data_IF_702720272697
#
_entry.id   IF_702720272697
#
_cell.length_a   1.000
_cell.length_b   1.000
_cell.length_c   1.000
_cell.angle_alpha   90.00
_cell.angle_beta   90.00
_cell.angle_gamma   90.00
#
_symmetry.space_group_name_H-M   'P 1'
#
loop_
_entity.id
_entity.type
_entity.pdbx_description
1 polymer ?
#
# COMPACT_ATOMS: atom_id res chain seq x y z
N UNK A 1 -35.02 -18.83 23.96
CA UNK A 1 -34.20 -17.35 24.31
C UNK A 1 -34.46 -16.70 22.81
N UNK A 2 -34.88 -15.23 22.73
CA UNK A 2 -35.78 -14.71 21.74
C UNK A 2 -34.04 -14.32 20.79
N UNK A 3 -34.30 -14.33 19.48
CA UNK A 3 -33.75 -14.09 18.02
C UNK A 3 -33.54 -12.31 18.58
N UNK A 4 -32.54 -12.14 18.83
CA UNK A 4 -31.77 -10.65 18.55
C UNK A 4 -32.07 -10.01 17.13
N UNK A 5 -33.54 -9.34 16.71
CA UNK A 5 -33.06 -8.69 15.46
C UNK A 5 -32.07 -7.99 15.78
N UNK A 6 -30.78 -8.25 14.95
CA UNK A 6 -29.78 -7.28 14.99
C UNK A 6 -29.92 -6.49 13.66
N UNK A 7 -30.53 -5.17 14.05
CA UNK A 7 -31.23 -4.21 12.85
C UNK A 7 -29.71 -4.11 11.96
N UNK A 8 -30.15 -4.09 10.95
CA UNK A 8 -29.90 -3.56 9.36
C UNK A 8 -28.64 -2.27 10.15
N UNK A 9 -27.33 -2.62 9.97
CA UNK A 9 -26.23 -1.12 10.35
C UNK A 9 -27.13 -0.31 9.64
N UNK A 10 -27.03 1.02 9.88
CA UNK A 10 -27.58 2.36 9.09
C UNK A 10 -25.94 2.49 8.08
N UNK A 11 -26.23 2.93 7.19
CA UNK A 11 -25.03 2.88 5.97
C UNK A 11 -24.59 4.61 6.45
N UNK A 12 -23.93 5.71 6.52
CA UNK A 12 -23.61 7.06 6.13
C UNK A 12 -24.97 7.58 4.72
N UNK A 13 -25.50 8.71 5.48
CA UNK A 13 -26.30 9.21 4.06
C UNK A 13 -25.96 10.74 4.00
N UNK A 14 -24.89 11.09 4.53
CA UNK A 14 -24.78 12.34 4.17
C UNK A 14 -23.63 12.63 3.04
N UNK A 15 -23.73 13.08 2.16
CA UNK A 15 -22.62 12.94 0.71
C UNK A 15 -22.06 14.04 1.41
N UNK A 16 -21.47 14.50 2.32
CA UNK A 16 -20.05 15.42 2.75
C UNK A 16 -19.23 14.25 3.34
N UNK A 17 -20.10 13.18 3.94
CA UNK A 17 -19.06 11.90 4.54
C UNK A 17 -19.19 10.72 3.63
N UNK A 18 -19.79 10.57 2.84
CA UNK A 18 -19.05 9.45 2.05
C UNK A 18 -18.31 9.55 0.93
N UNK A 19 -17.19 8.82 1.07
CA UNK A 19 -16.12 8.82 0.67
C UNK A 19 -16.19 7.68 -0.47
N UNK A 20 -15.73 8.78 -1.82
CA UNK A 20 -15.39 7.99 -3.13
C UNK A 20 -14.16 7.68 -3.55
N UNK A 21 -13.97 6.97 -4.62
CA UNK A 21 -12.47 6.72 -4.92
C UNK A 21 -12.86 7.34 -6.89
N UNK A 22 -11.83 8.46 -7.04
CA UNK A 22 -12.25 9.21 -8.30
C UNK A 22 -10.64 9.08 -9.14
N UNK A 23 -9.76 8.59 -8.43
CA UNK A 23 -9.11 7.91 -9.26
C UNK A 23 -7.72 7.19 -8.32
N UNK A 24 -7.25 6.85 -9.59
CA UNK A 24 -6.07 5.93 -9.12
C UNK A 24 -4.62 5.50 -9.96
N UNK A 25 -3.97 5.35 -8.88
CA UNK A 25 -2.58 5.40 -9.72
C UNK A 25 -1.05 4.25 -9.16
N UNK A 26 -0.30 3.70 -10.07
CA UNK A 26 0.64 2.45 -9.43
C UNK A 26 1.47 2.63 -9.90
N UNK A 27 2.72 2.38 -9.33
CA UNK A 27 3.82 1.92 -9.76
C UNK A 27 4.56 0.72 -9.95
N UNK A 28 4.72 -0.48 -10.42
CA UNK A 28 4.75 -1.99 -10.33
C UNK A 28 5.55 -2.32 -11.07
N UNK A 29 5.85 -3.85 -11.13
CA UNK A 29 6.82 -4.95 -11.65
C UNK A 29 6.63 -4.86 -13.20
N UNK A 30 5.10 -4.46 -13.55
CA UNK A 30 4.61 -4.98 -14.57
C UNK A 30 4.18 -3.39 -15.50
N UNK A 31 4.95 -2.41 -15.30
CA UNK A 31 4.94 -1.22 -15.63
C UNK A 31 3.69 -0.44 -14.09
N UNK A 32 3.25 1.49 -14.64
CA UNK A 32 2.76 2.14 -14.06
C UNK A 32 1.46 2.52 -14.63
N UNK A 33 1.01 1.62 -15.79
CA UNK A 33 -0.66 2.12 -16.30
C UNK A 33 -1.59 0.75 -15.76
N UNK A 34 -2.71 1.49 -15.32
CA UNK A 34 -3.31 0.55 -14.31
C UNK A 34 -4.15 -0.75 -15.12
N UNK A 35 -4.66 -0.21 -15.93
CA UNK A 35 -5.39 -1.41 -17.15
C UNK A 35 -3.84 -2.44 -17.32
N UNK A 36 -3.13 -1.73 -17.83
CA UNK A 36 -1.94 -2.98 -18.51
C UNK A 36 -1.69 -3.89 -16.62
N UNK A 37 -1.57 -3.32 -15.46
CA UNK A 37 -1.46 -3.89 -14.09
C UNK A 37 -2.65 -4.96 -14.19
N UNK A 38 -3.98 -4.37 -14.17
CA UNK A 38 -4.99 -5.29 -13.99
C UNK A 38 -5.43 -6.44 -14.87
N UNK A 39 -4.88 -6.25 -15.96
CA UNK A 39 -4.71 -7.23 -16.92
C UNK A 39 -4.00 -8.28 -16.90
N UNK A 40 -2.45 -8.01 -16.45
CA UNK A 40 -1.21 -8.61 -15.49
C UNK A 40 -1.92 -9.43 -14.73
N UNK A 41 -2.83 -8.96 -13.85
CA UNK A 41 -2.97 -9.80 -12.79
C UNK A 41 -4.46 -10.89 -13.14
N UNK A 42 -5.46 -10.72 -14.41
CA UNK A 42 -6.41 -11.70 -14.92
C UNK A 42 -5.82 -12.53 -15.09
N UNK A 43 -4.35 -11.74 -16.12
CA UNK A 43 -3.82 -13.26 -16.84
C UNK A 43 -2.45 -14.37 -15.75
N UNK A 44 -2.38 -13.91 -13.91
CA UNK A 44 -2.17 -14.39 -13.41
C UNK A 44 -0.04 -15.15 -13.79
N UNK A 45 0.15 -13.94 -14.56
CA UNK A 45 1.83 -13.90 -14.69
C UNK A 45 2.52 -13.25 -13.20
N UNK A 46 3.72 -14.00 -13.15
CA UNK A 46 4.61 -13.77 -11.74
C UNK A 46 5.44 -12.39 -12.40
N UNK A 47 5.15 -11.61 -11.46
CA UNK A 47 5.92 -10.56 -11.67
C UNK A 47 7.50 -10.99 -10.58
N UNK A 48 7.48 -11.87 -9.75
CA UNK A 48 8.77 -12.45 -8.96
C UNK A 48 9.64 -12.89 -10.20
N UNK A 49 11.01 -12.48 -9.74
CA UNK A 49 12.60 -13.02 -10.81
C UNK A 49 13.48 -12.83 -9.78
N UNK A 50 14.53 -13.43 -10.04
CA UNK A 50 16.16 -13.23 -9.74
C UNK A 50 16.63 -11.94 -9.36
N UNK A 51 17.25 -11.46 -8.54
CA UNK A 51 17.86 -10.28 -8.63
C UNK A 51 18.71 -10.17 -9.59
N UNK A 52 18.33 -8.95 -10.02
CA UNK A 52 19.74 -8.32 -11.08
C UNK A 52 20.16 -7.00 -10.78
N UNK A 53 19.50 -6.45 -9.63
CA UNK A 53 20.13 -4.94 -9.14
C UNK A 53 21.33 -4.83 -8.54
N UNK A 54 21.69 -5.99 -7.79
CA UNK A 54 23.13 -5.74 -6.96
C UNK A 54 23.36 -7.25 -7.14
N UNK A 55 24.43 -7.80 -6.61
CA UNK A 55 24.87 -8.49 -6.24
C UNK A 55 24.16 -9.61 -5.31
N UNK A 56 23.38 -10.16 -5.36
CA UNK A 56 22.68 -11.58 -4.50
C UNK A 56 23.84 -12.61 -4.83
N UNK A 57 24.21 -13.25 -4.79
CA UNK A 57 25.46 -14.41 -5.50
C UNK A 57 25.28 -15.42 -3.60
N UNK A 58 25.84 -13.89 -3.15
CA UNK A 58 25.77 -14.62 -1.65
C UNK A 58 25.16 -14.73 -0.56
N UNK A 59 23.74 -14.37 -1.20
CA UNK A 59 22.50 -14.21 -0.30
C UNK A 59 21.97 -15.30 -0.85
N UNK A 60 21.44 -16.22 0.70
CA UNK A 60 20.13 -17.42 0.59
C UNK A 60 19.19 -17.14 -0.16
N UNK A 61 18.21 -15.91 -0.32
CA UNK A 61 17.34 -15.33 -1.33
C UNK A 61 18.15 -14.60 -2.03
N UNK A 62 17.35 -15.05 -3.46
CA UNK A 62 18.33 -14.01 -4.43
C UNK A 62 17.14 -13.41 -5.61
N UNK A 63 15.85 -14.03 -5.00
CA UNK A 63 15.00 -13.41 -6.17
C UNK A 63 13.81 -12.36 -5.34
N UNK A 64 13.19 -11.21 -6.01
CA UNK A 64 12.11 -10.58 -5.47
C UNK A 64 11.24 -9.87 -6.78
N UNK A 65 9.97 -9.58 -6.70
CA UNK A 65 9.49 -8.54 -7.32
C UNK A 65 10.04 -7.13 -7.70
N UNK A 66 11.29 -7.17 -8.63
CA UNK A 66 11.71 -6.18 -8.66
C UNK A 66 11.51 -5.24 -9.59
N UNK A 67 10.81 -3.81 -9.65
CA UNK A 67 10.58 -3.00 -10.89
C UNK A 67 12.03 -2.71 -11.78
N UNK A 68 11.59 -3.13 -12.96
CA UNK A 68 12.76 -2.74 -14.42
C UNK A 68 12.21 -1.72 -15.06
N UNK A 69 13.25 -0.51 -15.76
CA UNK A 69 12.89 0.29 -17.02
C UNK A 69 11.59 1.23 -16.38
N UNK A 70 11.78 1.36 -15.15
CA UNK A 70 11.14 2.88 -14.38
C UNK A 70 11.51 3.92 -14.85
N UNK A 71 10.44 4.77 -15.69
CA UNK A 71 10.24 6.11 -15.85
C UNK A 71 9.95 7.08 -15.41
N UNK A 72 10.45 8.20 -14.86
CA UNK A 72 10.10 9.06 -14.03
C UNK A 72 9.62 10.59 -15.35
N UNK A 73 9.85 9.84 -16.79
CA UNK A 73 9.60 11.18 -17.66
C UNK A 73 8.54 11.94 -17.73
N UNK A 74 7.92 13.52 -17.22
CA UNK A 74 7.32 13.84 -17.51
C UNK A 74 6.46 14.19 -15.81
N UNK A 75 6.94 13.06 -15.00
CA UNK A 75 6.04 13.13 -13.76
C UNK A 75 7.50 13.83 -13.23
N UNK A 76 8.48 13.63 -13.32
CA UNK A 76 10.16 14.25 -12.26
C UNK A 76 10.57 15.24 -13.18
N UNK A 77 11.16 16.14 -12.39
CA UNK A 77 12.01 17.01 -13.26
C UNK A 77 12.94 16.29 -12.91
N UNK A 78 14.07 16.00 -13.94
CA UNK A 78 15.32 15.63 -14.22
C UNK A 78 16.39 16.07 -13.25
N UNK A 79 16.65 17.01 -12.91
CA UNK A 79 17.66 17.45 -11.65
C UNK A 79 16.91 16.90 -10.37
N UNK A 80 15.68 16.78 -9.65
CA UNK A 80 15.65 16.03 -8.77
C UNK A 80 15.98 14.81 -8.97
N UNK A 81 15.17 14.37 -10.14
CA UNK A 81 15.20 12.53 -10.55
C UNK A 81 16.08 11.88 -9.91
N UNK A 82 17.32 12.40 -10.25
CA UNK A 82 18.89 11.57 -10.05
C UNK A 82 19.03 11.71 -8.61
N UNK A 83 18.32 12.58 -7.73
CA UNK A 83 18.78 12.77 -5.86
C UNK A 83 17.69 11.77 -5.52
N UNK A 84 16.59 11.01 -5.87
CA UNK A 84 15.62 10.64 -5.33
C UNK A 84 15.36 9.25 -5.04
N UNK A 85 15.35 9.12 -4.00
CA UNK A 85 15.37 7.35 -3.48
C UNK A 85 14.03 6.75 -4.34
N UNK A 86 14.11 5.54 -4.63
CA UNK A 86 13.13 5.28 -5.65
C UNK A 86 11.59 4.91 -4.93
N UNK A 87 11.84 5.14 -3.36
CA UNK A 87 10.37 4.92 -2.77
C UNK A 87 9.81 6.58 -2.69
N UNK A 88 10.78 7.31 -3.14
CA UNK A 88 9.94 8.58 -3.18
C UNK A 88 9.67 8.93 -4.87
N UNK A 89 10.35 8.44 -5.42
CA UNK A 89 9.99 8.40 -7.23
C UNK A 89 9.04 7.70 -7.42
N UNK A 90 8.61 6.46 -6.71
CA UNK A 90 7.46 5.93 -7.40
C UNK A 90 6.17 6.41 -7.03
N UNK A 91 6.44 6.94 -5.72
CA UNK A 91 5.15 7.70 -5.00
C UNK A 91 4.85 8.63 -5.87
N UNK A 92 5.76 9.69 -6.62
CA UNK A 92 5.36 10.95 -7.37
C UNK A 92 5.09 10.44 -8.42
N UNK A 93 5.19 9.40 -9.10
CA UNK A 93 4.51 9.05 -10.09
C UNK A 93 3.46 8.75 -9.97
N UNK A 94 2.85 7.50 -9.02
CA UNK A 94 1.75 7.08 -8.38
C UNK A 94 0.99 7.99 -7.97
N UNK A 95 1.43 8.65 -7.09
CA UNK A 95 0.14 10.14 -6.79
C UNK A 95 -0.34 10.87 -8.21
N UNK A 96 0.93 11.47 -8.95
CA UNK A 96 0.40 12.46 -10.17
C UNK A 96 -0.37 11.60 -11.08
N UNK A 97 0.02 10.07 -11.01
CA UNK A 97 -0.90 9.37 -12.24
C UNK A 97 -2.39 9.62 -11.44
N UNK A 98 -2.60 9.12 -10.36
CA UNK A 98 -3.95 8.79 -9.41
C UNK A 98 -4.30 10.52 -9.56
N UNK A 99 -3.91 11.62 -9.63
CA UNK A 99 -4.44 12.89 -9.99
C UNK A 99 -4.81 12.89 -10.97
N UNK A 100 -4.15 12.76 -12.29
CA UNK A 100 -4.50 12.94 -13.78
C UNK A 100 -5.96 11.77 -13.87
N UNK A 101 -5.66 10.67 -13.59
CA UNK A 101 -6.87 9.73 -13.45
C UNK A 101 -8.07 10.56 -12.52
N UNK A 102 -8.06 11.45 -11.93
CA UNK A 102 -9.00 12.09 -10.99
C UNK A 102 -9.47 13.37 -11.76
N UNK A 103 -8.74 13.81 -13.04
CA UNK A 103 -8.76 14.68 -13.88
C UNK A 103 -8.76 16.00 -12.74
N UNK A 104 -7.82 15.85 -12.13
CA UNK A 104 -7.34 16.85 -10.95
C UNK A 104 -6.25 17.28 -11.50
N UNK A 105 -5.71 17.38 -12.81
CA UNK A 105 -4.57 18.16 -13.23
C UNK A 105 -4.34 19.46 -12.78
N UNK A 106 -3.32 20.31 -12.68
CA UNK A 106 -2.48 21.59 -12.26
C UNK A 106 -3.32 22.77 -12.60
N UNK A 107 -3.42 22.85 -13.81
CA UNK A 107 -5.10 23.83 -14.44
C UNK A 107 -6.28 23.92 -13.22
N UNK A 108 -6.92 22.46 -13.24
CA UNK A 108 -7.91 22.41 -12.01
C UNK A 108 -7.80 22.46 -10.68
N UNK A 109 -6.04 22.24 -9.86
CA UNK A 109 -6.33 22.13 -9.02
C UNK A 109 -6.12 23.69 -8.58
N UNK A 110 -5.86 24.75 -9.89
CA UNK A 110 -5.45 25.86 -9.09
C UNK A 110 -6.84 26.67 -9.05
N UNK A 111 -7.71 26.28 -9.52
CA UNK A 111 -9.13 26.63 -9.20
C UNK A 111 -9.66 26.21 -7.57
N UNK A 112 -8.99 25.41 -6.81
CA UNK A 112 -9.62 24.58 -5.86
C UNK A 112 -9.13 25.25 -4.95
N UNK A 113 -10.04 24.89 -3.72
CA UNK A 113 -9.12 25.55 -2.30
C UNK A 113 -8.37 24.50 -2.02
N UNK A 114 -7.00 24.67 -2.16
CA UNK A 114 -5.97 23.91 -2.23
C UNK A 114 -5.53 23.04 -0.98
N UNK A 115 -5.90 24.34 0.46
CA UNK A 115 -6.15 23.54 1.83
C UNK A 115 -7.57 22.94 2.31
N UNK A 116 -8.18 22.44 1.25
CA UNK A 116 -9.32 21.31 1.37
C UNK A 116 -8.15 19.66 0.85
N UNK A 117 -7.04 19.69 -0.04
CA UNK A 117 -6.43 19.20 -0.75
C UNK A 117 -5.55 18.01 -0.01
N UNK A 118 -5.44 17.28 1.37
CA UNK A 118 -4.19 16.84 1.49
C UNK A 118 -3.99 15.27 0.96
N UNK A 119 -2.76 15.07 1.32
CA UNK A 119 -1.64 13.94 1.04
C UNK A 119 -1.31 12.80 1.95
N UNK A 120 -1.68 11.66 2.31
CA UNK A 120 -1.39 10.54 3.33
C UNK A 120 -0.92 9.70 1.80
N UNK A 121 0.54 9.47 1.69
CA UNK A 121 1.13 7.84 0.93
C UNK A 121 2.38 7.64 1.86
N UNK A 122 1.87 6.32 2.79
CA UNK A 122 2.57 5.91 3.42
C UNK A 122 4.19 5.32 3.14
N UNK A 123 4.76 4.57 3.81
CA UNK A 123 6.11 3.45 3.96
C UNK A 123 5.93 2.92 4.72
N UNK A 124 6.45 1.51 4.87
CA UNK A 124 6.92 0.90 5.94
C UNK A 124 8.49 0.94 6.27
N UNK A 125 9.37 1.59 5.29
CA UNK A 125 11.03 1.35 5.49
C UNK A 125 11.37 2.96 5.24
N UNK A 126 10.78 3.93 4.53
CA UNK A 126 10.99 5.10 3.48
C UNK A 126 12.37 4.86 2.86
N UNK A 127 13.16 5.62 2.53
CA UNK A 127 14.37 5.63 1.92
C UNK A 127 15.22 5.23 1.95
N UNK A 128 15.29 3.49 2.24
CA UNK A 128 16.15 2.84 2.68
C UNK A 128 17.46 3.18 2.20
N UNK A 129 17.66 3.02 0.76
CA UNK A 129 18.76 3.37 0.00
C UNK A 129 19.68 4.73 0.29
N UNK A 130 18.56 6.23 0.42
CA UNK A 130 19.43 7.13 1.28
C UNK A 130 19.72 6.74 2.26
N UNK A 131 19.30 6.15 3.27
CA UNK A 131 19.35 5.64 4.17
C UNK A 131 21.12 5.04 4.26
N UNK A 132 21.76 3.64 3.94
CA UNK A 132 22.31 2.97 3.78
C UNK A 132 23.71 3.48 3.04
N UNK A 133 23.29 4.48 1.83
CA UNK A 133 24.89 4.60 1.50
C UNK A 133 24.86 6.45 1.91
N UNK A 134 24.02 6.65 2.91
CA UNK A 134 24.47 7.70 3.85
C UNK A 134 25.59 7.02 5.11
N UNK A 135 24.72 6.31 5.77
CA UNK A 135 25.99 5.59 6.40
C UNK A 135 26.90 4.84 6.09
N UNK A 136 27.41 4.11 5.15
CA UNK A 136 27.89 3.79 4.23
C UNK A 136 29.23 4.85 3.85
N UNK A 137 28.68 6.13 3.58
CA UNK A 137 30.00 7.04 3.06
C UNK A 137 30.38 7.64 4.68
N UNK A 138 29.63 7.48 5.83
CA UNK A 138 29.64 8.44 6.95
C UNK A 138 31.22 6.94 7.51
N UNK A 139 30.86 6.39 7.12
CA UNK A 139 31.93 4.94 7.54
C UNK A 139 33.77 4.61 6.82
N UNK A 140 33.04 4.65 5.52
CA UNK A 140 34.29 4.85 4.74
C UNK A 140 34.58 5.91 4.31
N UNK A 141 34.15 7.28 4.62
CA UNK A 141 34.33 8.66 3.92
C UNK A 141 34.40 9.63 5.22
N UNK A 142 33.84 9.50 5.94
CA UNK A 142 33.69 10.09 7.22
C UNK A 142 32.60 11.31 6.94
N UNK A 143 31.92 12.24 8.13
CA UNK A 143 30.77 12.60 7.97
C UNK A 143 30.81 13.98 6.78
N UNK A 144 31.52 14.37 6.60
CA UNK A 144 32.04 15.50 5.43
C UNK A 144 31.53 14.71 4.14
N UNK A 145 31.28 13.70 3.75
CA UNK A 145 30.76 13.31 2.63
C UNK A 145 29.88 13.10 2.50
N UNK A 146 28.67 12.74 3.91
CA UNK A 146 27.65 12.79 3.40
C UNK A 146 26.49 13.47 2.59
N UNK A 147 25.73 13.11 1.86
CA UNK A 147 25.10 14.08 1.62
C UNK A 147 23.93 15.09 2.15
N UNK A 148 24.02 16.56 2.08
CA UNK A 148 22.98 17.14 2.79
C UNK A 148 21.05 16.54 2.71
N UNK A 149 21.29 16.07 1.35
CA UNK A 149 19.73 15.06 1.33
C UNK A 149 19.58 13.87 2.09
N UNK A 150 20.57 13.33 2.85
CA UNK A 150 20.48 12.30 3.36
C UNK A 150 19.53 12.29 4.66
N UNK A 151 19.06 13.02 5.48
CA UNK A 151 17.62 12.74 6.60
C UNK A 151 16.71 13.04 5.39
N UNK A 152 16.66 14.31 4.76
CA UNK A 152 15.55 14.30 3.78
C UNK A 152 14.72 13.12 3.38
N UNK A 153 15.66 12.72 2.38
CA UNK A 153 15.23 11.53 1.53
C UNK A 153 15.56 9.85 2.14
N UNK A 154 15.52 10.05 3.77
CA UNK A 154 15.53 8.80 4.69
C UNK A 154 14.50 8.64 5.46
N UNK A 155 13.56 10.18 5.75
CA UNK A 155 12.65 10.01 6.38
C UNK A 155 11.46 9.58 5.71
N UNK A 156 10.54 9.06 6.42
CA UNK A 156 9.10 8.25 6.01
C UNK A 156 8.51 9.29 5.67
N UNK A 157 8.13 10.57 5.87
CA UNK A 157 6.77 11.77 5.60
C UNK A 157 7.11 11.96 4.16
N UNK A 158 8.04 11.74 3.31
CA UNK A 158 8.93 12.39 2.62
C UNK A 158 8.03 12.75 0.96
N UNK A 159 7.53 10.97 0.78
CA UNK A 159 6.43 10.67 -0.10
C UNK A 159 5.77 11.62 0.28
N UNK A 160 4.68 11.46 0.79
CA UNK A 160 3.63 12.73 1.26
C UNK A 160 3.82 14.41 1.04
N UNK A 161 5.05 14.87 1.39
CA UNK A 161 5.80 15.93 1.56
C UNK A 161 5.91 16.48 -0.09
N UNK A 162 6.83 15.48 -0.85
CA UNK A 162 7.54 15.33 -1.76
C UNK A 162 6.05 16.02 -2.80
N UNK A 163 5.11 15.11 -2.69
CA UNK A 163 3.85 15.19 -4.01
C UNK A 163 3.22 16.21 -3.74
N UNK A 164 3.09 16.53 -2.16
CA UNK A 164 2.31 18.16 -2.00
C UNK A 164 2.82 19.51 -2.27
N UNK A 165 4.51 19.32 -2.26
CA UNK A 165 5.34 20.65 -2.45
C UNK A 165 5.06 20.41 -4.08
N UNK A 166 5.21 19.38 -4.79
CA UNK A 166 5.24 19.49 -6.28
C UNK A 166 3.47 19.72 -6.78
N UNK A 167 2.47 19.41 -6.22
CA UNK A 167 1.47 19.21 -6.97
C UNK A 167 0.95 20.76 -6.06
N UNK A 168 0.98 21.54 -5.34
CA UNK A 168 0.66 22.76 -4.56
C UNK A 168 -0.30 22.13 -3.26
N UNK A 169 -0.86 21.70 -2.83
CA UNK A 169 -1.47 20.68 -2.01
C UNK A 169 -1.04 20.78 -0.13
N UNK A 170 -2.27 21.78 -0.08
CA UNK A 170 -1.96 21.93 1.65
C UNK A 170 -2.84 21.87 2.38
N UNK A 171 -3.87 20.64 2.49
CA UNK A 171 -4.42 19.97 3.34
C UNK A 171 -3.87 19.04 4.41
N UNK A 172 -4.20 17.73 5.35
CA UNK A 172 -3.32 17.22 6.12
C UNK A 172 -2.65 16.21 5.70
N UNK A 173 -1.59 16.36 6.23
CA UNK A 173 -0.18 16.53 5.47
C UNK A 173 1.00 15.49 6.38
N UNK A 174 1.21 14.44 6.71
CA UNK A 174 2.03 13.67 7.67
C UNK A 174 2.33 12.62 7.41
N UNK A 175 2.93 11.25 7.79
CA UNK A 175 3.65 9.98 7.80
C UNK A 175 2.57 9.44 8.36
N UNK A 176 2.15 7.84 8.08
CA UNK A 176 1.90 6.78 8.46
C UNK A 176 3.03 5.54 8.36
N UNK A 177 3.21 5.00 9.29
CA UNK A 177 4.02 3.89 8.96
C UNK A 177 3.67 2.62 10.11
N UNK A 178 3.53 1.42 9.78
CA UNK A 178 3.30 0.25 10.42
C UNK A 178 3.28 -1.11 9.71
N UNK A 179 4.05 -1.02 8.94
CA UNK A 179 4.53 -2.10 8.38
C UNK A 179 3.65 -2.69 7.21
N UNK A 180 3.30 -3.82 6.51
CA UNK A 180 2.46 -3.99 5.52
C UNK A 180 1.12 -3.66 5.52
N UNK A 181 0.49 -3.09 6.70
CA UNK A 181 -0.32 -2.08 7.06
C UNK A 181 -0.28 -0.73 6.34
N UNK A 182 0.30 -0.07 6.43
CA UNK A 182 0.83 1.14 5.88
C UNK A 182 -0.48 1.87 5.18
N UNK A 183 0.00 1.45 3.97
CA UNK A 183 -1.55 1.73 3.37
C UNK A 183 -3.00 1.77 3.49
N UNK A 184 -3.28 1.22 4.40
CA UNK A 184 -5.07 0.53 4.88
C UNK A 184 -5.01 2.03 5.76
N UNK A 185 -3.69 1.95 6.67
CA UNK A 185 -3.77 3.46 7.61
C UNK A 185 -4.12 4.32 7.02
N UNK A 186 -3.22 4.60 5.99
CA UNK A 186 -3.66 5.74 5.32
C UNK A 186 -5.04 5.87 4.42
N UNK A 187 -5.53 5.06 4.11
CA UNK A 187 -7.02 5.04 3.38
C UNK A 187 -8.08 5.32 4.31
N UNK A 188 -7.75 4.77 5.65
CA UNK A 188 -8.32 4.93 7.06
C UNK A 188 -8.14 5.99 8.04
N UNK A 189 -7.49 6.91 7.95
CA UNK A 189 -6.91 8.25 8.42
C UNK A 189 -7.72 8.95 7.01
N UNK A 190 -7.04 9.12 6.10
CA UNK A 190 -7.80 9.87 4.74
C UNK A 190 -9.32 9.73 4.95
N UNK A 191 -9.92 8.80 4.40
CA UNK A 191 -11.40 8.63 4.93
C UNK A 191 -11.77 9.66 6.11
N UNK A 192 -11.15 9.50 7.37
CA UNK A 192 -12.01 10.06 8.34
C UNK A 192 -11.39 11.51 7.89
N UNK A 193 -10.46 12.14 7.53
CA UNK A 193 -10.33 13.52 7.69
C UNK A 193 -11.69 14.10 6.57
N UNK A 194 -12.39 13.69 5.37
CA UNK A 194 -12.77 13.75 5.01
C UNK A 194 -14.30 13.60 5.88
N UNK A 195 -15.06 12.64 6.17
CA UNK A 195 -16.07 12.39 6.97
C UNK A 195 -16.05 13.65 8.56
N UNK A 196 -14.86 13.95 8.69
CA UNK A 196 -14.84 15.03 9.50
C UNK A 196 -15.30 16.47 8.92
N UNK A 197 -15.26 16.34 7.89
CA UNK A 197 -14.92 17.87 7.37
C UNK A 197 -13.61 18.93 7.08
N UNK A 198 -12.49 18.16 7.35
CA UNK A 198 -11.49 18.60 7.63
C UNK A 198 -10.35 18.79 5.92
N UNK A 199 -11.00 17.77 5.40
CA UNK A 199 -10.80 17.88 3.71
C UNK A 199 -11.82 17.38 2.96
N UNK A 200 -11.85 17.72 1.57
CA UNK A 200 -12.73 17.53 0.75
C UNK A 200 -11.72 16.32 -0.46
N UNK A 201 -10.65 16.62 -0.75
CA UNK A 201 -9.80 15.45 -1.49
C UNK A 201 -8.67 14.66 0.00
N UNK A 202 -8.53 13.53 -0.69
CA UNK A 202 -7.28 12.89 0.15
C UNK A 202 -6.32 12.17 -1.02
N UNK A 203 -5.53 12.38 -1.27
CA UNK A 203 -4.17 11.38 -1.62
C UNK A 203 -3.78 11.06 -1.26
N UNK A 204 -4.27 9.17 -1.35
CA UNK A 204 -3.75 8.36 -0.18
C UNK A 204 -3.73 7.31 -0.72
N UNK A 205 -2.21 6.70 -0.14
CA UNK A 205 -1.82 5.38 -0.70
C UNK A 205 -0.70 4.67 0.07
N UNK A 206 0.30 3.78 -0.39
CA UNK A 206 1.71 3.65 0.16
C UNK A 206 2.72 2.85 -0.77
N UNK A 207 4.10 3.59 -0.28
CA UNK A 207 4.78 2.83 -1.21
C UNK A 207 6.25 2.85 -0.67
N UNK A 208 6.80 1.53 -1.19
CA UNK A 208 8.50 0.91 -0.94
C UNK A 208 9.31 0.74 -2.02
N UNK A 209 10.68 0.98 -1.73
CA UNK A 209 12.06 0.81 -2.76
C UNK A 209 12.76 -0.39 -1.39
N UNK A 210 12.18 -1.50 -1.15
CA UNK A 210 13.11 -2.28 0.03
C UNK A 210 14.27 -3.13 -1.12
N UNK A 211 13.65 -3.53 -1.85
CA UNK A 211 14.59 -4.56 -2.90
C UNK A 211 15.92 -3.56 -3.60
N UNK A 212 16.85 -3.73 -2.48
CA UNK A 212 18.10 -3.95 -1.94
C UNK A 212 19.33 -4.52 -1.34
N UNK A 213 20.31 -4.68 -1.08
CA UNK A 213 21.18 -5.40 -0.35
C UNK A 213 21.06 -5.43 0.83
N UNK A 214 20.52 -4.12 1.73
CA UNK A 214 20.33 -4.39 2.78
C UNK A 214 18.82 -4.29 3.38
N UNK A 215 17.44 -4.16 2.48
CA UNK A 215 16.42 -4.62 2.90
C UNK A 215 16.40 -6.13 2.74
N UNK A 216 16.90 -6.94 1.54
CA UNK A 216 17.02 -8.39 1.50
C UNK A 216 17.78 -8.93 2.52
N UNK A 217 19.32 -8.85 2.71
CA UNK A 217 19.76 -8.96 3.98
C UNK A 217 18.91 -9.12 5.50
N UNK A 218 18.25 -8.30 5.83
CA UNK A 218 17.20 -8.14 6.27
C UNK A 218 16.56 -8.40 7.39
N UNK A 219 15.68 -8.88 5.67
CA UNK A 219 14.15 -9.64 6.02
C UNK A 219 14.90 -11.03 6.33
N UNK A 220 15.86 -11.86 4.95
CA UNK A 220 16.86 -12.53 5.74
C UNK A 220 16.87 -13.02 6.93
N UNK A 221 18.18 -12.10 7.74
CA UNK A 221 17.97 -12.05 8.92
C UNK A 221 16.68 -12.82 10.16
N UNK A 222 15.67 -11.96 9.20
CA UNK A 222 14.47 -12.10 10.14
C UNK A 222 14.07 -13.62 9.53
N UNK A 223 14.40 -14.55 9.07
CA UNK A 223 13.76 -15.63 8.31
C UNK A 223 12.35 -15.97 7.85
N UNK A 224 11.92 -14.68 7.03
CA UNK A 224 10.86 -14.22 7.20
C UNK A 224 10.32 -14.63 5.53
N UNK A 225 11.58 -14.87 4.57
CA UNK A 225 11.59 -14.69 3.18
C UNK A 225 11.33 -16.27 2.97
N UNK A 226 10.95 -16.41 1.67
CA UNK A 226 10.72 -17.86 0.97
C UNK A 226 12.25 -18.41 0.21
N UNK A 227 13.30 -19.24 0.64
CA UNK A 227 14.35 -19.91 -0.13
C UNK A 227 14.02 -20.44 -1.32
N UNK A 228 12.98 -20.38 -1.88
CA UNK A 228 12.81 -21.35 -3.28
C UNK A 228 13.51 -20.43 -4.26
N UNK A 229 15.14 -20.33 -4.10
CA UNK A 229 15.72 -19.85 -5.72
C UNK A 229 15.38 -20.72 -6.87
N UNK A 230 15.36 -21.64 -6.95
CA UNK A 230 14.94 -22.54 -8.11
C UNK A 230 13.54 -22.44 -8.91
N UNK A 231 12.52 -21.82 -8.60
CA UNK A 231 11.49 -21.44 -9.05
C UNK A 231 10.71 -20.40 -8.41
N UNK A 232 11.45 -19.48 -8.66
CA UNK A 232 11.03 -17.89 -7.98
C UNK A 232 9.60 -17.72 -8.57
N UNK A 233 9.34 -17.53 -9.84
CA UNK A 233 8.12 -17.31 -10.30
C UNK A 233 7.03 -17.85 -9.51
N UNK A 234 7.17 -19.14 -8.74
CA UNK A 234 6.58 -19.99 -7.96
C UNK A 234 6.53 -19.86 -6.36
N UNK A 235 7.67 -19.08 -5.64
CA UNK A 235 7.71 -19.38 -4.60
C UNK A 235 6.76 -18.28 -3.62
N UNK A 236 6.04 -17.50 -4.09
CA UNK A 236 4.93 -16.32 -3.99
C UNK A 236 4.32 -18.00 -3.61
N UNK A 237 3.19 -18.31 -2.76
CA UNK A 237 2.15 -19.22 -3.21
C UNK A 237 1.57 -19.52 -1.40
N UNK A 238 0.21 -18.33 -1.56
CA UNK A 238 -0.15 -18.29 0.12
C UNK A 238 -1.14 -19.49 0.30
N UNK A 239 -1.19 -19.72 1.40
CA UNK A 239 -1.97 -21.01 1.81
C UNK A 239 -1.76 -22.76 1.02
N UNK A 240 -0.86 -22.20 0.29
CA UNK A 240 -0.23 -23.87 -0.39
C UNK A 240 0.83 -24.46 0.86
N UNK A 241 0.32 -25.72 1.00
CA UNK A 241 1.21 -26.51 1.93
C UNK A 241 2.96 -26.81 1.85
N UNK A 242 3.06 -26.27 0.77
CA UNK A 242 4.70 -26.38 0.37
C UNK A 242 5.22 -24.30 0.54
N UNK A 243 4.49 -23.35 1.04
CA UNK A 243 4.72 -22.39 1.20
C UNK A 243 5.93 -22.57 2.47
N UNK A 244 6.52 -21.03 2.12
CA UNK A 244 8.00 -20.97 3.37
C UNK A 244 8.40 -19.81 4.07
N UNK A 245 7.15 -18.80 3.27
CA UNK A 245 7.85 -17.46 3.53
C UNK A 245 7.34 -16.33 2.77
N UNK A 246 7.15 -15.20 2.70
CA UNK A 246 6.59 -14.18 1.87
C UNK A 246 7.96 -13.92 0.15
N UNK A 247 7.60 -13.10 -0.11
CA UNK A 247 8.75 -12.71 -1.33
C UNK A 247 8.30 -11.38 -1.32
N UNK A 248 9.58 -10.43 -1.25
CA UNK A 248 9.84 -9.18 -1.14
C UNK A 248 9.13 -8.26 -2.37
N UNK A 249 8.51 -7.18 -2.38
CA UNK A 249 8.09 -6.74 -3.51
C UNK A 249 8.76 -4.93 -3.54
N UNK A 250 8.54 -4.49 -4.55
CA UNK A 250 8.87 -3.20 -4.35
C UNK A 250 7.27 -2.36 -5.40
N UNK A 251 7.34 -1.10 -5.49
CA UNK A 251 6.35 0.34 -5.44
C UNK A 251 5.44 0.58 -5.11
N UNK A 252 4.29 1.49 -5.70
CA UNK A 252 3.67 2.44 -5.01
C UNK A 252 2.30 2.02 -5.78
N UNK A 253 0.81 2.77 -4.85
CA UNK A 253 -0.20 2.21 -4.86
C UNK A 253 -0.76 3.06 -4.55
N UNK A 254 -1.57 4.27 -5.18
CA UNK A 254 -2.38 5.77 -4.44
C UNK A 254 -3.75 5.52 -5.29
N UNK A 255 -4.98 6.24 -4.20
CA UNK A 255 -6.19 6.47 -4.63
C UNK A 255 -6.33 7.97 -4.67
N UNK A 256 -7.60 8.18 -5.05
CA UNK A 256 -8.23 10.24 -4.66
C UNK A 256 -8.83 9.67 -3.71
N UNK A 257 -9.44 9.83 -2.92
CA UNK A 257 -10.39 9.70 -2.10
C UNK A 257 -10.99 11.05 -1.97
N UNK A 258 -12.28 10.99 -2.06
CA UNK A 258 -13.15 12.04 -2.49
C UNK A 258 -14.79 12.26 -1.48
N UNK A 259 -14.80 13.22 -0.97
CA UNK A 259 -15.89 13.75 -0.73
C UNK A 259 -17.53 13.35 -1.53
N UNK A 260 -18.39 12.44 -1.62
CA UNK A 260 -19.36 12.59 -2.52
C UNK A 260 -19.81 13.77 -2.93
N UNK A 261 -20.63 14.64 -2.14
CA UNK A 261 -20.74 16.12 -2.44
C UNK A 261 -20.10 16.69 -3.56
N UNK A 262 -18.74 16.63 -3.07
CA UNK A 262 -17.80 17.15 -4.02
C UNK A 262 -16.88 16.94 -5.32
N UNK A 263 -17.53 15.24 -5.62
CA UNK A 263 -17.00 14.25 -6.51
C UNK A 263 -18.52 15.07 -7.14
N UNK A 264 -19.25 14.71 -7.09
CA UNK A 264 -20.43 14.93 -7.70
C UNK A 264 -20.74 16.63 -8.33
N UNK A 265 -20.50 17.96 -7.23
CA UNK A 265 -20.31 19.02 -8.06
C UNK A 265 -19.14 19.09 -9.08
N UNK A 266 -18.13 18.58 -9.25
CA UNK A 266 -17.15 18.52 -10.35
C UNK A 266 -17.50 17.43 -11.39
N UNK A 267 -18.86 16.95 -11.34
CA UNK A 267 -18.53 15.89 -12.43
C UNK A 267 -17.68 14.76 -12.57
N UNK A 268 -17.22 14.30 -11.34
CA UNK A 268 -16.01 13.24 -11.30
C UNK A 268 -16.53 11.95 -11.46
N UNK A 269 -15.42 11.02 -12.53
CA UNK A 269 -15.94 9.60 -12.26
C UNK A 269 -16.02 8.89 -11.08
N UNK A 270 -17.05 8.23 -10.82
CA UNK A 270 -16.88 7.79 -9.52
C UNK A 270 -16.34 5.85 -9.86
N UNK A 271 -15.34 5.72 -9.60
CA UNK A 271 -14.71 4.41 -9.39
C UNK A 271 -15.63 3.49 -8.39
N UNK A 272 -15.63 3.45 -7.59
CA UNK A 272 -16.00 2.98 -6.14
C UNK A 272 -16.78 3.90 -5.03
N UNK A 273 -17.04 3.18 -3.94
CA UNK A 273 -17.29 3.54 -2.38
C UNK A 273 -16.62 3.13 -1.68
N UNK A 274 -15.60 4.07 -0.94
CA UNK A 274 -15.29 3.45 0.43
C UNK A 274 -16.49 3.73 1.68
N UNK A 275 -16.68 2.40 1.86
CA UNK A 275 -17.56 2.27 2.98
C UNK A 275 -17.00 2.46 4.78
N UNK A 276 -16.28 1.97 4.43
CA UNK A 276 -15.77 1.90 6.11
C UNK A 276 -14.12 0.97 6.38
N UNK A 277 -14.08 0.90 7.35
CA UNK A 277 -12.46 0.26 8.05
C UNK A 277 -12.23 0.87 9.29
N UNK A 278 -11.34 -0.15 9.32
CA UNK A 278 -10.92 -0.30 10.94
C UNK A 278 -9.40 -0.72 11.31
N UNK A 279 -9.01 -0.23 12.95
CA UNK A 279 -7.87 -0.59 13.06
C UNK A 279 -7.44 -1.32 14.48
N UNK A 280 -7.21 -2.38 14.39
CA UNK A 280 -6.75 -3.01 15.78
C UNK A 280 -5.50 -3.47 16.15
N UNK A 281 -5.25 -3.75 17.38
CA UNK A 281 -3.70 -4.34 17.73
C UNK A 281 -3.83 -5.83 18.64
N UNK A 282 -3.03 -6.83 18.08
CA UNK A 282 -3.33 -7.80 18.14
C UNK A 282 -2.30 -8.17 19.95
N UNK A 283 -1.78 -7.27 20.41
CA UNK A 283 -1.08 -6.98 21.52
C UNK A 283 -0.31 -8.45 22.28
N UNK A 284 0.25 -9.43 21.02
CA UNK A 284 0.17 -10.52 21.01
C UNK A 284 2.10 -10.79 20.78
N UNK A 285 2.60 -10.78 19.76
CA UNK A 285 3.71 -10.58 19.31
C UNK A 285 4.20 -9.63 18.26
N UNK A 286 5.84 -9.10 18.29
CA UNK A 286 6.53 -8.62 17.45
C UNK A 286 6.17 -8.58 16.37
N UNK A 287 5.92 -10.20 15.50
CA UNK A 287 6.00 -10.52 13.74
C UNK A 287 5.41 -11.33 13.73
N UNK A 288 4.62 -12.47 14.84
CA UNK A 288 3.69 -13.48 15.22
C UNK A 288 2.32 -12.93 14.95
N UNK A 289 1.32 -12.83 14.21
CA UNK A 289 0.19 -13.35 14.75
C UNK A 289 -0.15 -14.05 15.47
N UNK A 290 -1.79 -13.46 16.06
CA UNK A 290 -2.00 -14.70 17.07
C UNK A 290 -2.43 -15.87 16.39
N UNK A 291 -2.45 -17.17 16.79
CA UNK A 291 -2.87 -18.29 16.06
C UNK A 291 -4.26 -18.46 16.26
N UNK A 292 -4.88 -17.57 16.72
CA UNK A 292 -6.68 -17.56 17.11
C UNK A 292 -7.07 -16.94 16.15
N UNK A 293 -6.54 -16.15 15.57
CA UNK A 293 -6.80 -15.41 14.13
C UNK A 293 -7.63 -13.97 14.91
N UNK A 294 -7.72 -13.84 16.21
CA UNK A 294 -8.93 -13.30 17.09
C UNK A 294 -9.03 -11.43 16.20
N UNK A 295 -7.11 -10.66 16.38
CA UNK A 295 -7.18 -9.11 15.81
C UNK A 295 -7.45 -9.22 14.60
N UNK A 296 -7.38 -10.02 14.14
CA UNK A 296 -7.64 -10.02 12.24
C UNK A 296 -9.42 -10.05 12.29
N UNK A 297 -9.67 -10.97 12.87
CA UNK A 297 -11.29 -11.16 12.94
C UNK A 297 -11.93 -10.20 13.34
N UNK A 298 -11.72 -9.82 14.82
CA UNK A 298 -12.23 -8.60 15.47
C UNK A 298 -11.83 -7.33 14.46
N UNK A 299 -10.67 -6.87 13.56
CA UNK A 299 -10.36 -5.60 12.19
C UNK A 299 -11.67 -5.85 11.49
N UNK A 300 -11.60 -7.14 10.85
CA UNK A 300 -12.88 -7.37 9.83
C UNK A 300 -13.89 -7.04 10.39
N UNK A 301 -14.95 -7.57 12.00
CA UNK A 301 -15.73 -6.95 12.28
C UNK A 301 -16.03 -6.11 12.38
N UNK A 302 -15.62 -5.24 12.88
CA UNK A 302 -15.22 -3.44 13.13
C UNK A 302 -15.28 -2.99 11.90
N UNK A 303 -14.62 -3.09 10.46
CA UNK A 303 -14.46 -2.73 9.50
C UNK A 303 -15.61 -2.84 8.93
N UNK A 304 -16.36 -4.13 8.83
CA UNK A 304 -18.18 -3.96 8.83
C UNK A 304 -18.91 -3.51 9.52
N UNK A 305 -18.82 -3.13 10.95
CA UNK A 305 -19.52 -2.10 11.32
C UNK A 305 -19.43 -0.67 11.46
N UNK A 306 -18.44 -0.43 11.04
CA UNK A 306 -17.98 0.84 10.55
C UNK A 306 -18.47 1.19 8.82
N UNK A 307 -18.40 0.18 8.24
CA UNK A 307 -19.26 0.43 6.71
C UNK A 307 -20.59 0.24 6.66
N UNK A 308 -21.02 -0.04 7.82
CA UNK A 308 -22.62 -0.77 7.79
C UNK A 308 -22.99 -1.34 7.06
N UNK A 309 -22.36 -2.80 7.17
CA UNK A 309 -22.40 -3.70 5.88
C UNK A 309 -22.53 -5.33 6.36
N UNK A 310 -22.99 -5.84 6.07
CA UNK A 310 -23.47 -7.22 7.26
C UNK A 310 -22.47 -8.27 6.47
N UNK A 311 -21.81 -9.20 6.53
CA UNK A 311 -21.33 -10.30 6.72
C UNK A 311 -21.27 -10.98 4.99
N UNK A 312 -22.71 -11.03 5.10
CA UNK A 312 -23.82 -12.00 4.08
C UNK A 312 -23.67 -10.98 2.42
N UNK A 313 -23.10 -9.53 2.85
CA UNK A 313 -23.22 -8.75 1.42
C UNK A 313 -21.92 -8.84 1.12
N UNK A 314 -20.48 -9.17 1.74
CA UNK A 314 -19.37 -9.30 1.04
C UNK A 314 -19.48 -10.44 0.06
N UNK A 315 -18.47 -10.03 -1.27
CA UNK A 315 -18.38 -11.08 -2.33
C UNK A 315 -17.00 -11.58 -2.35
N UNK A 316 -16.30 -10.55 -2.54
CA UNK A 316 -14.82 -10.95 -2.41
C UNK A 316 -14.05 -10.10 -1.55
N UNK A 317 -12.54 -10.86 -1.45
CA UNK A 317 -11.60 -10.50 -0.49
C UNK A 317 -10.43 -10.81 -1.43
N UNK A 318 -9.92 -9.21 -1.37
CA UNK A 318 -8.23 -9.15 -1.68
C UNK A 318 -7.39 -9.67 0.17
N UNK A 319 -7.20 -10.74 -0.05
CA UNK A 319 -6.46 -11.23 1.38
C UNK A 319 -4.65 -10.69 1.53
N UNK A 320 -4.33 -10.44 2.82
CA UNK A 320 -3.45 -9.93 2.93
C UNK A 320 -1.91 -11.21 2.40
N UNK A 321 -2.51 -12.43 2.43
CA UNK A 321 -2.13 -13.78 2.02
C UNK A 321 -0.48 -13.56 1.69
N UNK A 322 0.26 -13.28 2.93
CA UNK A 322 1.93 -13.19 2.63
C UNK A 322 2.76 -14.60 2.37
N UNK A 323 2.15 -15.44 2.18
CA UNK A 323 2.62 -16.88 2.00
C UNK A 323 3.30 -17.34 3.00
N UNK A 324 3.16 -16.82 4.22
CA UNK A 324 3.60 -17.58 5.32
C UNK A 324 2.82 -18.36 6.18
N UNK A 325 3.61 -19.80 7.21
CA UNK A 325 2.98 -20.48 7.77
C UNK A 325 1.38 -19.95 8.84
N UNK A 326 2.27 -19.29 9.53
CA UNK A 326 1.52 -18.42 10.43
C UNK A 326 0.45 -17.69 10.30
N UNK A 327 0.77 -16.65 9.19
CA UNK A 327 -0.13 -15.65 8.25
C UNK A 327 -1.42 -16.16 8.27
N UNK A 328 -0.91 -16.68 6.98
CA UNK A 328 -1.97 -17.25 6.03
C UNK A 328 -2.88 -18.22 6.74
N UNK A 329 -2.86 -18.92 7.68
CA UNK A 329 -3.54 -19.43 9.11
C UNK A 329 -4.39 -18.77 9.55
N UNK A 330 -3.49 -18.18 10.57
CA UNK A 330 -4.39 -17.05 11.23
C UNK A 330 -5.87 -16.12 10.19
N UNK A 331 -5.59 -15.52 9.05
CA UNK A 331 -5.98 -14.78 8.30
C UNK A 331 -7.50 -15.69 7.89
N UNK A 332 -6.92 -17.07 7.43
CA UNK A 332 -8.37 -18.21 6.95
C UNK A 332 -9.18 -18.56 8.29
N UNK A 333 -8.50 -18.79 9.43
CA UNK A 333 -9.15 -18.87 10.84
C UNK A 333 -10.18 -17.90 10.90
N UNK A 334 -9.50 -16.45 10.81
CA UNK A 334 -10.59 -15.22 10.85
C UNK A 334 -11.45 -14.75 10.22
N UNK A 335 -11.72 -15.39 8.79
CA UNK A 335 -12.25 -15.15 8.15
C UNK A 335 -13.42 -16.36 8.57
N UNK A 336 -13.22 -17.63 8.56
CA UNK A 336 -14.12 -18.44 9.22
C UNK A 336 -14.88 -18.16 10.31
N UNK A 337 -14.39 -17.15 10.94
CA UNK A 337 -14.94 -16.59 12.61
C UNK A 337 -16.08 -15.57 12.22
N UNK A 338 -15.97 -15.03 11.26
CA UNK A 338 -16.57 -13.52 10.76
C UNK A 338 -17.62 -14.09 9.43
N UNK A 339 -17.20 -14.52 8.86
CA UNK A 339 -18.43 -15.10 7.47
C UNK A 339 -18.45 -16.31 7.94
N UNK A 340 -20.04 -16.88 8.27
CA UNK A 340 -20.63 -18.04 8.93
C UNK A 340 -20.43 -19.15 7.62
N UNK A 341 -20.89 -18.20 6.23
CA UNK A 341 -21.50 -18.83 4.92
C UNK A 341 -19.91 -17.94 4.31
N UNK A 342 -19.61 -19.20 3.58
CA UNK A 342 -18.47 -18.77 2.94
C UNK A 342 -18.70 -19.46 1.21
N UNK A 343 -19.83 -20.03 1.01
CA UNK A 343 -19.97 -20.54 -0.12
C UNK A 343 -19.90 -19.64 -1.39
N UNK A 344 -20.44 -18.25 -1.11
CA UNK A 344 -20.24 -17.63 -2.32
C UNK A 344 -19.25 -16.54 -2.28
N UNK A 345 -18.16 -16.78 -1.21
CA UNK A 345 -17.24 -15.60 -1.02
C UNK A 345 -16.04 -16.06 -1.93
N UNK A 346 -15.54 -15.36 -3.00
CA UNK A 346 -13.89 -15.38 -3.66
C UNK A 346 -13.02 -14.55 -2.58
N UNK A 347 -12.16 -15.74 -2.67
CA UNK A 347 -10.58 -15.02 -1.59
C UNK A 347 -9.57 -14.64 -2.68
N UNK A 348 -8.87 -14.28 -2.24
CA UNK A 348 -7.83 -14.06 -3.61
C UNK A 348 -6.13 -13.40 -2.75
N UNK A 349 -5.40 -13.66 -2.71
CA UNK A 349 -4.10 -13.11 -2.37
C UNK A 349 -3.01 -12.99 -3.75
N UNK A 350 -3.49 -11.78 -3.94
CA UNK A 350 -2.30 -10.71 -5.09
C UNK A 350 -1.13 -11.24 -5.16
N UNK A 351 -0.94 -10.99 -4.29
CA UNK A 351 0.91 -11.16 -3.46
C UNK A 351 1.93 -12.56 -4.07
N UNK A 352 0.21 -13.67 -4.06
CA UNK A 352 0.73 -14.76 -5.22
C UNK A 352 1.75 -15.11 -6.32
N UNK A 353 0.63 -13.92 -7.37
CA UNK A 353 1.31 -14.23 -8.20
C UNK A 353 1.63 -13.02 -9.36
N UNK A 354 2.04 -11.97 -8.64
CA UNK A 354 2.07 -10.38 -9.16
C UNK A 354 3.53 -9.99 -8.78
N UNK A 355 3.57 -9.85 -7.57
CA UNK A 355 4.21 -7.98 -6.77
C UNK A 355 5.19 -8.78 -5.84
N UNK A 356 4.93 -9.91 -5.10
CA UNK A 356 5.20 -9.75 -3.66
C UNK A 356 4.71 -8.81 -2.73
N UNK A 357 5.36 -9.26 -1.37
CA UNK A 357 4.31 -8.46 -0.58
C UNK A 357 5.31 -7.13 -0.43
N UNK A 358 4.56 -5.93 -0.58
CA UNK A 358 4.73 -4.93 -0.60
C UNK A 358 4.60 -3.99 0.90
N UNK A 359 6.06 -3.64 1.36
CA UNK A 359 6.21 -3.10 3.24
C UNK A 359 5.45 -2.02 3.39
#
# INVERSE_FOLDING_TARGET
MASSTVSAPKRETDPKKRVVITGMGLVSVFGNDVDTFYETLLSGKSGISLIDRFDASTFSVRFAGQIRDFSSKGYIDGKNDRRLDNCWRYCLVAGKRALEDASLGPEILETMDRTRIGVLVGTGMGGLTAFSSGVESLILKGYKKITPFFIPYSITNMGSALLAIDTGLMGPNYSISTACATANYCFYAAANHIRRGEADIMVAGGTEAAVMATGVGGFIACRALSQRNEEPERASRPWDKGRDGFVMGEGSGVLIMESLEHAQKRGANIIAEYLGGAITCDAHHMTDPRKDGLGVSSCISKSLEDAGVSPEEVNYVNAHATSTLAGDLAEVNAIKMVFKDTSEIKMNGTKASHLGLLL
#
